data_IF_413372539019
#
_entry.id   IF_413372539019
#
_cell.length_a   1.000
_cell.length_b   1.000
_cell.length_c   1.000
_cell.angle_alpha   90.00
_cell.angle_beta   90.00
_cell.angle_gamma   90.00
#
_symmetry.space_group_name_H-M   'P 1'
#
loop_
_entity.id
_entity.type
_entity.pdbx_description
1 polymer ?
#
# COMPACT_ATOMS: atom_id res chain seq x y z
N UNK A 1 -7.69 11.07 -10.85
CA UNK A 1 -8.68 10.12 -11.16
C UNK A 1 -9.34 9.38 -12.43
N UNK A 2 -9.11 10.49 -13.73
CA UNK A 2 -8.68 9.25 -14.97
C UNK A 2 -7.91 9.04 -15.47
N UNK A 3 -6.77 9.30 -15.26
CA UNK A 3 -5.52 8.51 -15.44
C UNK A 3 -5.12 7.71 -14.51
N UNK A 4 -5.48 7.04 -13.02
CA UNK A 4 -5.44 6.45 -12.37
C UNK A 4 -6.39 5.27 -12.59
N UNK A 5 -6.94 5.89 -13.60
CA UNK A 5 -8.81 4.89 -13.25
C UNK A 5 -8.29 3.88 -14.21
N UNK A 6 -7.76 4.85 -15.52
CA UNK A 6 -7.11 3.29 -16.95
C UNK A 6 -6.25 2.74 -16.82
N UNK A 7 -5.00 3.23 -15.82
CA UNK A 7 -4.13 2.43 -15.48
C UNK A 7 -4.75 1.32 -14.97
N UNK A 8 -5.81 1.28 -13.41
CA UNK A 8 -6.35 0.40 -12.94
C UNK A 8 -6.90 -0.73 -13.79
N UNK A 9 -7.39 -0.14 -14.47
CA UNK A 9 -8.67 -0.80 -15.28
C UNK A 9 -8.13 -1.83 -16.49
N UNK A 10 -6.64 -1.15 -16.85
CA UNK A 10 -5.45 -2.15 -17.66
C UNK A 10 -4.84 -3.17 -17.18
N UNK A 11 -4.32 -2.89 -15.56
CA UNK A 11 -3.14 -3.64 -14.81
C UNK A 11 -3.29 -4.32 -14.09
N UNK A 12 -4.34 -3.91 -13.80
CA UNK A 12 -5.02 -4.07 -11.98
C UNK A 12 -4.20 -3.62 -10.69
N UNK A 13 -3.66 -2.68 -11.46
CA UNK A 13 -2.76 -1.97 -10.13
C UNK A 13 -3.26 -0.92 -9.47
N UNK A 14 -3.23 -0.54 -8.17
CA UNK A 14 -3.92 0.29 -7.85
C UNK A 14 -2.77 1.63 -7.93
N UNK A 15 -2.74 2.71 -8.37
CA UNK A 15 -1.86 3.73 -8.56
C UNK A 15 -2.82 4.71 -7.53
N UNK A 16 -1.88 5.16 -6.58
CA UNK A 16 -2.37 6.36 -5.93
C UNK A 16 -1.54 7.80 -5.85
N UNK A 17 -1.67 8.92 -6.48
CA UNK A 17 -0.89 9.71 -6.74
C UNK A 17 -0.39 10.62 -5.64
N UNK A 18 0.12 9.54 -4.71
CA UNK A 18 0.84 10.17 -3.03
C UNK A 18 1.51 11.47 -3.01
N UNK A 19 2.48 11.10 -3.57
CA UNK A 19 3.77 12.25 -3.80
C UNK A 19 3.45 13.30 -4.58
N UNK A 20 3.03 13.11 -5.98
CA UNK A 20 2.47 14.75 -6.63
C UNK A 20 1.29 15.54 -5.41
N UNK A 21 0.87 15.03 -4.98
CA UNK A 21 -0.11 15.22 -4.13
C UNK A 21 0.49 16.06 -2.98
N UNK A 22 1.19 15.57 -2.06
CA UNK A 22 1.94 15.83 -1.15
C UNK A 22 3.25 16.77 -1.45
N UNK A 23 3.24 17.14 -2.63
CA UNK A 23 4.28 18.48 -3.04
C UNK A 23 3.46 19.34 -3.02
N UNK A 24 2.09 19.43 -3.90
CA UNK A 24 1.19 20.28 -3.76
C UNK A 24 0.60 20.82 -2.35
N UNK A 25 0.46 19.83 -1.65
CA UNK A 25 0.15 20.13 -0.59
C UNK A 25 0.84 21.04 0.33
N UNK A 26 2.12 20.85 0.53
CA UNK A 26 3.40 21.19 1.09
C UNK A 26 3.48 23.21 0.39
N UNK A 27 3.27 22.93 -0.82
CA UNK A 27 3.03 24.47 -1.67
C UNK A 27 2.00 25.33 -0.76
N UNK A 28 1.04 24.79 -0.42
CA UNK A 28 -0.15 25.06 -0.35
C UNK A 28 -0.35 25.48 1.35
N UNK A 29 0.19 25.24 1.87
CA UNK A 29 0.11 24.82 3.78
C UNK A 29 1.49 24.82 4.29
N UNK A 30 2.50 25.51 3.88
CA UNK A 30 3.81 25.49 3.94
C UNK A 30 3.85 25.68 6.16
N UNK A 31 4.83 24.89 6.82
CA UNK A 31 4.90 25.10 8.38
C UNK A 31 3.42 24.47 9.11
N UNK A 32 2.37 23.99 8.37
CA UNK A 32 1.24 23.36 9.50
C UNK A 32 1.25 21.87 9.00
N UNK A 33 1.29 21.17 10.12
CA UNK A 33 1.74 19.62 10.22
C UNK A 33 -0.17 19.02 9.62
N UNK A 34 -0.77 19.66 10.78
CA UNK A 34 -2.20 19.31 10.95
C UNK A 34 -3.58 19.63 9.82
N UNK A 35 -2.87 21.03 8.86
CA UNK A 35 -3.52 21.24 7.59
C UNK A 35 -3.26 20.47 6.54
N UNK A 36 -1.64 19.72 6.45
CA UNK A 36 -1.25 18.77 5.39
C UNK A 36 -2.08 17.81 5.80
N UNK A 37 -1.53 16.94 7.03
CA UNK A 37 -2.25 15.90 7.27
C UNK A 37 -3.60 15.47 6.95
N UNK A 38 -4.75 16.77 6.93
CA UNK A 38 -6.22 16.57 6.85
C UNK A 38 -6.21 16.66 5.36
N UNK A 39 -5.79 17.33 4.95
CA UNK A 39 -5.98 17.41 3.15
C UNK A 39 -5.49 16.30 2.37
N UNK A 40 -4.06 15.68 3.00
CA UNK A 40 -3.76 14.47 2.38
C UNK A 40 -4.63 13.05 2.53
N UNK A 41 -5.06 13.26 3.93
CA UNK A 41 -5.85 12.28 3.84
C UNK A 41 -7.25 12.15 3.11
N UNK A 42 -7.75 13.35 3.46
CA UNK A 42 -9.18 13.72 2.55
C UNK A 42 -8.76 13.47 0.77
N UNK A 43 -7.95 13.63 0.29
CA UNK A 43 -7.52 13.96 -0.87
C UNK A 43 -7.22 11.97 -1.33
N UNK A 44 -6.78 11.55 -0.73
CA UNK A 44 -5.96 10.29 -0.80
C UNK A 44 -7.57 8.88 -0.51
N UNK A 45 -8.05 9.37 0.41
CA UNK A 45 -9.01 8.52 0.50
C UNK A 45 -10.46 8.89 -0.29
N UNK A 46 -10.54 9.89 -0.89
CA UNK A 46 -11.28 10.20 -1.98
C UNK A 46 -11.04 9.49 -3.70
N UNK A 47 -10.00 9.52 -3.70
CA UNK A 47 -9.05 8.44 -4.87
C UNK A 47 -9.59 6.93 -4.53
N UNK A 48 -9.21 6.62 -3.30
CA UNK A 48 -9.32 4.96 -3.06
C UNK A 48 -10.64 4.75 -3.00
N UNK A 49 -11.69 5.81 -2.72
CA UNK A 49 -13.07 5.14 -2.50
C UNK A 49 -13.72 5.30 -3.78
N UNK A 50 -13.31 6.32 -5.06
CA UNK A 50 -13.80 6.47 -6.04
C UNK A 50 -12.88 5.81 -6.54
N UNK A 51 -12.30 4.96 -7.06
CA UNK A 51 -11.72 3.59 -7.69
C UNK A 51 -12.52 2.43 -7.06
N UNK A 52 -12.50 2.24 -5.82
CA UNK A 52 -13.43 0.96 -5.19
C UNK A 52 -15.16 1.23 -5.65
N UNK A 53 -15.47 1.98 -5.68
CA UNK A 53 -16.79 2.25 -5.79
C UNK A 53 -17.00 2.06 -7.47
N UNK A 54 -15.92 2.81 -8.60
CA UNK A 54 -16.45 2.15 -9.99
C UNK A 54 -15.92 0.50 -10.21
N UNK A 55 -15.23 0.19 -9.88
CA UNK A 55 -14.99 -1.33 -9.50
C UNK A 55 -16.17 -2.23 -9.20
N UNK A 56 -17.34 -1.81 -7.75
CA UNK A 56 -17.96 -2.22 -7.97
C UNK A 56 -19.19 -1.95 -8.78
N UNK A 57 -19.53 -1.07 -9.15
CA UNK A 57 -20.45 -0.74 -10.68
C UNK A 57 -20.12 -1.19 -11.57
N UNK A 58 -18.57 -1.72 -11.84
CA UNK A 58 -18.73 -2.35 -12.92
C UNK A 58 -18.82 -3.84 -12.95
N UNK A 59 -19.19 -4.57 -11.58
CA UNK A 59 -19.35 -5.89 -10.83
C UNK A 59 -21.07 -5.84 -11.14
N UNK A 60 -21.25 -4.37 -10.94
CA UNK A 60 -22.80 -4.45 -10.34
C UNK A 60 -23.64 -4.56 -11.97
N UNK A 61 -22.94 -3.85 -13.12
CA UNK A 61 -23.37 -3.94 -14.66
C UNK A 61 -23.37 -5.62 -14.92
N UNK A 62 -22.15 -6.07 -14.89
CA UNK A 62 -22.52 -7.75 -15.32
C UNK A 62 -23.44 -8.36 -14.57
N UNK A 63 -23.91 -8.43 -13.22
CA UNK A 63 -25.05 -8.96 -12.67
C UNK A 63 -26.21 -8.25 -12.66
N UNK A 64 -26.41 -7.02 -13.85
CA UNK A 64 -27.39 -6.74 -14.52
C UNK A 64 -28.23 -5.78 -13.14
N UNK A 65 -27.85 -5.20 -12.17
CA UNK A 65 -28.41 -4.84 -11.07
C UNK A 65 -28.70 -2.96 -11.59
N UNK A 66 -29.72 -2.62 -11.30
CA UNK A 66 -29.82 -1.16 -11.38
C UNK A 66 -29.17 -0.14 -10.25
N UNK A 67 -28.25 1.23 -11.24
CA UNK A 67 -27.29 1.69 -10.82
C UNK A 67 -27.62 2.24 -9.57
N UNK A 68 -28.96 2.66 -9.65
CA UNK A 68 -29.75 3.50 -8.31
C UNK A 68 -29.30 2.49 -6.98
N UNK A 69 -29.67 1.30 -7.07
CA UNK A 69 -29.98 -0.13 -5.89
C UNK A 69 -27.92 0.09 -5.39
N UNK A 70 -27.44 -0.11 -6.84
CA UNK A 70 -25.75 -0.27 -6.39
C UNK A 70 -25.22 1.40 -5.51
N UNK A 71 -25.62 1.93 -5.76
CA UNK A 71 -25.23 3.42 -5.17
C UNK A 71 -25.51 3.79 -3.44
N UNK A 72 -26.98 3.46 -3.73
CA UNK A 72 -27.62 4.06 -2.03
C UNK A 72 -26.97 2.46 -1.53
N UNK A 73 -26.57 1.35 -2.04
CA UNK A 73 -26.34 0.26 -0.71
C UNK A 73 -24.60 0.38 -0.59
N UNK A 74 -23.86 0.35 -1.53
CA UNK A 74 -22.59 1.10 -1.22
C UNK A 74 -22.37 2.63 -0.10
N UNK A 75 -23.22 3.41 -0.21
CA UNK A 75 -23.29 4.28 0.29
C UNK A 75 -23.47 4.05 1.49
N UNK A 76 -24.52 3.13 2.39
CA UNK A 76 -25.20 2.47 3.41
C UNK A 76 -23.90 1.81 3.81
N UNK A 77 -23.30 1.07 3.32
CA UNK A 77 -22.59 -0.09 3.84
C UNK A 77 -21.06 0.93 4.09
N UNK A 78 -20.67 1.65 3.46
CA UNK A 78 -19.48 3.10 3.55
C UNK A 78 -19.49 3.77 4.81
N UNK A 79 -21.36 4.33 4.97
CA UNK A 79 -21.23 5.19 6.38
C UNK A 79 -21.13 3.90 7.64
N UNK A 80 -21.68 2.91 7.39
CA UNK A 80 -21.62 1.64 8.80
C UNK A 80 -20.27 1.51 8.79
N UNK A 81 -19.61 1.34 7.37
CA UNK A 81 -17.99 0.95 7.39
C UNK A 81 -17.12 1.81 8.34
N UNK A 82 -17.38 3.11 8.44
CA UNK A 82 -16.81 4.41 9.13
C UNK A 82 -16.91 4.22 10.39
N UNK A 83 -18.52 4.00 10.76
CA UNK A 83 -18.30 4.06 12.00
C UNK A 83 -18.19 2.97 13.06
N UNK A 84 -18.02 2.08 12.78
CA UNK A 84 -17.55 0.69 13.09
C UNK A 84 -15.80 1.00 13.28
N UNK A 85 -15.31 1.59 12.45
CA UNK A 85 -13.81 1.66 12.45
C UNK A 85 -13.50 2.47 13.31
N UNK A 86 -14.54 3.80 13.52
CA UNK A 86 -14.21 4.87 14.42
C UNK A 86 -14.28 4.62 16.05
N UNK A 87 -15.62 3.72 16.44
CA UNK A 87 -15.42 3.08 17.49
C UNK A 87 -15.09 2.45 17.96
N UNK A 88 -13.78 1.16 17.34
CA UNK A 88 -13.15 0.91 17.08
C UNK A 88 -11.60 0.77 17.54
N UNK A 89 -11.52 2.47 17.07
CA UNK A 89 -10.51 3.41 16.96
C UNK A 89 -10.13 3.62 18.81
N UNK A 90 -11.28 4.35 18.93
CA UNK A 90 -12.03 5.08 20.05
C UNK A 90 -11.62 4.06 21.53
N UNK A 91 -12.17 2.79 21.11
CA UNK A 91 -12.17 1.68 22.16
C UNK A 91 -10.25 1.31 22.19
N UNK A 92 -9.89 0.93 20.97
CA UNK A 92 -8.59 0.54 21.16
C UNK A 92 -7.85 1.77 22.32
N UNK A 93 -7.59 3.09 21.72
CA UNK A 93 -7.15 4.27 22.27
C UNK A 93 -7.39 4.19 23.52
N UNK A 94 -8.40 3.95 24.31
CA UNK A 94 -8.90 4.08 25.42
C UNK A 94 -8.74 3.13 26.58
N UNK A 95 -8.58 1.75 26.16
CA UNK A 95 -8.47 0.45 27.05
C UNK A 95 -7.49 -0.14 27.27
N UNK A 96 -6.41 -0.05 26.01
CA UNK A 96 -4.78 0.03 25.58
C UNK A 96 -3.83 1.17 26.30
N UNK A 97 -3.01 0.71 27.44
CA UNK A 97 -2.09 1.64 27.90
C UNK A 97 -0.97 1.72 27.07
N UNK A 98 -0.49 2.59 26.36
CA UNK A 98 1.15 2.88 25.87
C UNK A 98 0.81 2.39 24.18
N UNK A 99 -0.44 2.62 23.63
CA UNK A 99 -0.75 2.10 22.14
C UNK A 99 0.42 2.86 21.41
N UNK A 100 0.98 2.53 20.69
CA UNK A 100 1.70 3.06 19.54
C UNK A 100 2.94 3.83 20.38
N UNK A 101 3.47 3.21 20.99
CA UNK A 101 4.58 4.02 21.84
C UNK A 101 6.37 2.81 21.77
N UNK A 102 6.92 3.28 21.53
CA UNK A 102 8.21 2.48 21.44
C UNK A 102 8.46 1.03 22.31
N UNK A 103 7.83 1.12 23.64
CA UNK A 103 7.52 0.58 24.66
C UNK A 103 6.85 -0.96 24.48
N UNK A 104 5.90 -0.87 23.84
CA UNK A 104 4.88 -1.76 23.30
C UNK A 104 4.94 -2.71 21.88
N UNK A 105 5.42 -3.33 22.34
CA UNK A 105 5.74 -4.10 20.77
C UNK A 105 4.93 -4.93 20.48
N UNK A 106 3.57 -5.55 21.18
CA UNK A 106 2.18 -5.99 20.36
C UNK A 106 1.97 -4.78 19.95
N UNK A 107 1.63 -3.67 20.22
CA UNK A 107 0.90 -2.49 19.48
C UNK A 107 1.20 -1.79 18.64
N UNK A 108 2.22 -1.70 17.38
CA UNK A 108 3.25 -0.67 16.75
C UNK A 108 1.83 -0.22 15.74
N UNK A 109 2.12 0.98 15.39
CA UNK A 109 1.37 1.78 14.56
C UNK A 109 2.12 2.26 13.21
N UNK A 110 2.63 1.18 12.55
CA UNK A 110 3.94 1.70 11.42
C UNK A 110 3.20 2.38 10.19
N UNK A 111 1.90 2.39 10.14
CA UNK A 111 0.99 3.21 9.35
C UNK A 111 0.95 5.34 9.50
N UNK A 112 0.54 4.62 10.74
CA UNK A 112 0.55 6.33 11.62
C UNK A 112 2.07 6.81 11.68
N UNK A 113 2.95 6.29 11.63
CA UNK A 113 4.25 6.16 12.10
C UNK A 113 4.87 7.04 10.80
N UNK A 114 4.32 6.18 9.79
CA UNK A 114 4.77 6.64 8.19
C UNK A 114 3.99 7.63 7.99
N UNK A 115 3.11 8.12 7.99
CA UNK A 115 1.92 9.28 8.09
C UNK A 115 2.42 10.47 8.62
N UNK A 116 2.66 10.24 9.99
CA UNK A 116 3.31 11.39 10.85
C UNK A 116 5.04 11.46 10.46
N UNK A 117 5.88 10.89 9.73
CA UNK A 117 6.77 11.31 9.58
C UNK A 117 7.01 12.24 8.06
N UNK A 118 5.84 11.36 7.45
CA UNK A 118 5.33 12.07 6.19
C UNK A 118 4.88 13.57 6.16
N UNK A 119 4.57 13.74 6.98
CA UNK A 119 3.77 15.30 7.69
C UNK A 119 4.74 16.21 8.05
N UNK A 120 6.00 15.73 8.59
CA UNK A 120 6.98 16.14 9.18
C UNK A 120 7.78 17.11 8.13
N UNK A 121 8.11 15.77 7.52
CA UNK A 121 8.97 15.71 5.91
C UNK A 121 8.05 17.25 4.76
N UNK A 122 6.87 16.67 4.26
CA UNK A 122 6.28 17.69 3.69
C UNK A 122 5.40 18.72 4.03
N UNK A 123 5.01 18.80 5.39
CA UNK A 123 3.96 19.49 6.14
C UNK A 123 4.80 20.69 6.59
N UNK A 124 5.73 20.42 7.71
CA UNK A 124 6.74 21.25 8.15
C UNK A 124 7.77 21.94 7.62
N UNK A 125 8.48 21.18 6.81
CA UNK A 125 9.75 21.39 6.81
C UNK A 125 9.67 22.08 5.18
N UNK A 126 8.91 21.49 4.51
CA UNK A 126 8.58 21.62 3.30
C UNK A 126 9.51 21.87 2.28
N UNK A 127 8.37 21.31 1.06
CA UNK A 127 9.35 20.91 -0.72
C UNK A 127 11.02 21.92 -1.04
N UNK A 128 10.55 22.96 -0.63
CA UNK A 128 11.64 24.31 -0.87
C UNK A 128 12.65 23.98 0.14
N UNK A 129 12.38 23.96 1.35
CA UNK A 129 13.80 23.34 2.22
C UNK A 129 14.30 22.03 1.80
N UNK A 130 13.74 20.92 1.55
CA UNK A 130 14.44 19.79 1.41
C UNK A 130 14.73 19.49 0.07
N UNK A 131 13.71 19.93 -1.21
CA UNK A 131 14.77 19.78 -2.62
C UNK A 131 14.79 21.42 -3.10
N UNK A 132 15.25 22.23 -2.43
CA UNK A 132 15.38 23.52 -3.03
C UNK A 132 17.30 23.73 -3.83
N UNK A 133 17.51 24.58 -4.43
CA UNK A 133 18.77 24.36 -4.85
C UNK A 133 19.90 24.33 -3.95
N UNK A 134 20.95 23.86 -4.03
CA UNK A 134 21.74 23.93 -2.53
C UNK A 134 21.54 22.99 -1.51
N UNK A 135 19.95 22.05 -1.43
CA UNK A 135 19.99 21.64 -0.64
C UNK A 135 20.73 19.61 -1.00
N UNK A 136 21.14 19.11 0.11
CA UNK A 136 21.32 16.93 0.05
C UNK A 136 20.27 16.48 -1.18
N UNK A 137 18.80 16.70 -0.98
CA UNK A 137 17.81 16.18 -1.57
C UNK A 137 17.83 16.61 -2.72
N UNK A 138 17.91 17.79 -3.76
CA UNK A 138 17.76 18.22 -4.75
C UNK A 138 18.16 17.45 -5.53
N UNK A 139 19.02 16.51 -6.08
CA UNK A 139 18.78 15.38 -6.67
C UNK A 139 17.97 14.37 -7.10
N UNK A 140 16.91 14.22 -5.96
CA UNK A 140 15.74 13.07 -5.99
C UNK A 140 14.62 13.74 -6.78
N UNK A 141 14.45 15.36 -7.26
CA UNK A 141 13.80 15.84 -8.23
C UNK A 141 13.82 15.28 -9.45
N UNK A 142 15.30 15.14 -10.16
CA UNK A 142 15.15 14.63 -11.47
C UNK A 142 14.79 12.98 -11.55
N UNK A 143 14.69 12.49 -10.26
CA UNK A 143 13.57 11.51 -10.37
C UNK A 143 12.39 11.18 -10.87
N UNK A 144 11.98 12.33 -11.36
CA UNK A 144 10.52 12.49 -11.66
C UNK A 144 10.83 12.28 -12.98
N UNK A 145 11.95 13.31 -13.80
CA UNK A 145 12.31 13.68 -15.30
C UNK A 145 12.13 12.19 -15.47
N UNK A 146 13.73 11.29 -14.76
CA UNK A 146 13.68 9.98 -15.45
C UNK A 146 12.08 9.21 -15.27
N UNK A 147 11.18 9.50 -14.61
CA UNK A 147 9.69 8.70 -14.30
C UNK A 147 9.05 8.76 -15.68
N UNK A 148 9.53 10.11 -16.23
CA UNK A 148 9.05 10.85 -17.32
C UNK A 148 9.53 9.91 -18.58
N UNK A 149 10.23 10.12 -18.36
CA UNK A 149 11.31 9.40 -19.74
C UNK A 149 11.13 7.92 -20.10
N UNK A 150 11.06 7.35 -19.33
CA UNK A 150 11.02 6.05 -19.20
C UNK A 150 10.29 5.51 -19.90
N UNK A 151 8.67 6.15 -19.51
CA UNK A 151 8.04 5.03 -20.67
C UNK A 151 7.71 5.54 -22.31
N UNK A 152 8.31 6.99 -22.58
CA UNK A 152 8.51 7.19 -23.76
C UNK A 152 9.82 6.36 -24.27
N UNK A 153 10.98 6.22 -23.41
CA UNK A 153 11.90 5.12 -24.58
C UNK A 153 11.48 4.19 -24.22
N UNK A 154 10.48 3.35 -23.76
CA UNK A 154 9.86 2.02 -23.76
C UNK A 154 8.92 2.22 -25.11
N UNK A 155 8.06 3.46 -25.17
CA UNK A 155 7.23 3.18 -26.56
C UNK A 155 7.98 3.68 -27.52
N UNK A 156 9.26 4.02 -27.75
CA UNK A 156 10.08 4.42 -28.92
C UNK A 156 10.82 2.86 -29.47
N UNK A 157 11.38 2.18 -27.94
CA UNK A 157 11.61 0.70 -28.61
C UNK A 157 10.79 -0.02 -29.11
N UNK A 158 9.66 -0.08 -28.67
CA UNK A 158 8.63 -1.14 -28.94
C UNK A 158 8.47 -0.21 -30.49
N UNK A 159 8.12 0.85 -31.23
CA UNK A 159 8.25 1.26 -32.37
C UNK A 159 9.12 1.21 -33.28
N UNK A 160 10.53 1.45 -32.80
CA UNK A 160 11.35 1.01 -33.86
C UNK A 160 11.83 0.05 -34.05
N UNK A 161 11.29 -1.48 -33.00
CA UNK A 161 11.64 -2.74 -33.32
C UNK A 161 10.53 -3.58 -32.97
N UNK A 162 9.64 -3.51 -34.08
CA UNK A 162 8.50 -4.41 -34.33
C UNK A 162 8.67 -5.95 -34.13
N UNK A 163 9.61 -6.35 -34.36
CA UNK A 163 10.37 -8.15 -35.07
C UNK A 163 10.37 -8.30 -32.98
N UNK A 164 10.58 -7.55 -32.04
CA UNK A 164 10.80 -8.09 -30.30
C UNK A 164 10.05 -8.15 -29.80
N UNK A 165 8.42 -9.07 -30.07
CA UNK A 165 7.61 -8.83 -29.45
C UNK A 165 7.23 -8.82 -27.60
N UNK A 166 8.49 -9.19 -27.02
CA UNK A 166 9.02 -8.93 -25.31
C UNK A 166 8.58 -7.76 -24.91
N UNK A 167 9.52 -6.77 -26.58
CA UNK A 167 9.29 -5.31 -25.84
C UNK A 167 8.07 -4.87 -25.13
N UNK A 168 7.18 -5.00 -26.10
CA UNK A 168 5.62 -4.63 -25.89
C UNK A 168 5.11 -4.95 -24.30
N UNK A 169 5.47 -5.73 -23.97
CA UNK A 169 4.94 -6.29 -22.15
C UNK A 169 5.97 -5.34 -21.48
N UNK A 170 6.85 -4.32 -21.30
CA UNK A 170 8.23 -3.48 -20.75
C UNK A 170 6.68 -2.62 -20.27
N UNK A 171 6.25 -2.24 -18.94
CA UNK A 171 6.15 -1.56 -18.77
C UNK A 171 6.76 -0.35 -17.83
N UNK A 172 7.31 0.13 -17.66
CA UNK A 172 8.18 0.72 -16.72
C UNK A 172 7.05 1.44 -15.43
N UNK A 173 5.49 2.26 -16.05
CA UNK A 173 4.64 2.48 -14.68
C UNK A 173 4.59 1.44 -13.82
N UNK A 174 4.65 0.53 -14.46
CA UNK A 174 3.71 -0.86 -13.67
C UNK A 174 5.58 -1.41 -12.46
N UNK A 175 6.64 -1.55 -13.49
CA UNK A 175 7.96 -1.67 -12.60
C UNK A 175 7.87 -0.30 -11.59
N UNK A 176 7.82 0.84 -11.24
CA UNK A 176 8.05 1.83 -10.53
C UNK A 176 7.00 1.53 -9.49
N UNK A 177 5.64 1.41 -10.04
CA UNK A 177 4.49 1.51 -9.31
C UNK A 177 4.26 0.53 -8.11
N UNK A 178 5.70 -0.69 -8.49
CA UNK A 178 5.73 -1.89 -7.61
C UNK A 178 6.08 -1.44 -6.13
N UNK A 179 6.44 -0.44 -6.15
CA UNK A 179 7.93 -0.46 -5.21
C UNK A 179 6.79 1.00 -4.01
N UNK A 180 5.23 1.27 -4.02
CA UNK A 180 4.72 2.18 -3.95
C UNK A 180 4.79 2.23 -2.17
N UNK A 181 4.73 0.71 -1.61
CA UNK A 181 4.72 0.43 -0.27
C UNK A 181 5.53 0.31 0.52
N UNK A 182 6.73 1.01 0.08
CA UNK A 182 8.34 0.67 0.80
C UNK A 182 8.25 2.20 1.31
N UNK A 183 8.54 2.49 2.30
CA UNK A 183 8.14 1.94 4.05
C UNK A 183 6.30 2.06 4.08
N UNK A 184 5.07 1.28 4.40
CA UNK A 184 5.79 0.75 6.01
C UNK A 184 6.05 -0.95 5.19
N UNK A 185 5.71 -1.55 4.28
CA UNK A 185 5.96 -2.82 4.15
C UNK A 185 7.66 -3.30 4.53
N UNK A 186 7.90 -4.38 4.87
CA UNK A 186 8.82 -5.06 5.44
C UNK A 186 9.65 -5.43 3.87
N UNK A 187 10.51 -5.61 3.54
CA UNK A 187 11.38 -6.08 1.82
C UNK A 187 11.23 -7.69 2.16
N UNK A 188 10.80 -8.56 2.85
CA UNK A 188 10.58 -9.55 3.21
C UNK A 188 9.34 -9.99 2.20
N UNK A 189 8.37 -9.20 2.41
CA UNK A 189 7.00 -8.96 1.79
C UNK A 189 7.21 -8.95 -0.21
N UNK A 190 8.06 -8.10 -0.64
CA UNK A 190 8.32 -7.70 -1.71
C UNK A 190 8.87 -9.34 -2.21
N UNK A 191 9.93 -10.08 -2.10
CA UNK A 191 10.45 -11.20 -1.77
C UNK A 191 9.09 -12.39 -2.32
N UNK A 192 8.31 -12.57 -1.04
CA UNK A 192 7.34 -13.39 -1.50
C UNK A 192 6.69 -13.34 -2.00
N UNK A 193 6.04 -12.05 -2.34
CA UNK A 193 5.30 -11.26 -3.46
C UNK A 193 5.43 -11.45 -4.76
N UNK A 194 6.71 -11.47 -5.37
CA UNK A 194 7.23 -12.05 -6.33
C UNK A 194 7.31 -13.32 -6.45
N UNK A 195 7.75 -14.24 -5.29
CA UNK A 195 7.78 -15.68 -5.85
C UNK A 195 6.60 -16.05 -5.91
N UNK A 196 5.75 -15.71 -4.72
CA UNK A 196 4.17 -16.36 -5.15
C UNK A 196 3.70 -15.92 -6.85
N UNK A 197 3.69 -14.68 -6.84
CA UNK A 197 3.95 -14.09 -8.83
C UNK A 197 3.99 -14.92 -9.60
N UNK A 198 5.45 -15.56 -9.47
CA UNK A 198 6.50 -16.11 -10.42
C UNK A 198 5.28 -17.54 -10.18
N UNK A 199 5.21 -18.10 -8.88
CA UNK A 199 4.52 -19.52 -9.04
C UNK A 199 3.22 -19.80 -9.82
N UNK A 200 1.96 -19.13 -9.41
CA UNK A 200 1.24 -18.63 -9.57
C UNK A 200 1.22 -18.12 -11.29
N UNK A 201 1.91 -17.23 -11.75
CA UNK A 201 1.16 -17.19 -12.91
C UNK A 201 2.26 -17.18 -13.80
N UNK A 202 3.61 -18.21 -13.52
CA UNK A 202 4.99 -18.58 -14.55
C UNK A 202 4.56 -19.72 -14.78
N UNK A 203 5.16 -20.19 -13.69
CA UNK A 203 5.06 -21.42 -13.52
C UNK A 203 3.50 -22.68 -13.76
N UNK A 204 2.27 -22.11 -12.79
CA UNK A 204 1.35 -22.76 -12.84
C UNK A 204 0.44 -22.41 -14.18
N UNK A 205 0.42 -21.50 -14.75
CA UNK A 205 0.45 -20.90 -15.78
C UNK A 205 0.45 -21.73 -17.00
N UNK A 206 1.90 -21.68 -17.18
CA UNK A 206 2.58 -22.68 -18.52
C UNK A 206 2.31 -24.37 -18.03
N UNK A 207 2.63 -24.74 -17.43
CA UNK A 207 2.47 -26.45 -16.77
C UNK A 207 0.96 -26.85 -16.48
N UNK A 208 -0.06 -26.12 -15.88
CA UNK A 208 -0.78 -26.75 -15.13
C UNK A 208 -2.14 -25.31 -15.53
N UNK A 209 -2.59 -24.89 -16.84
CA UNK A 209 -3.21 -24.07 -17.26
C UNK A 209 -4.72 -24.27 -16.86
N UNK A 210 -5.24 -25.46 -17.12
CA UNK A 210 -6.37 -25.83 -16.67
C UNK A 210 -6.52 -25.86 -15.68
N UNK A 211 -5.99 -25.86 -14.67
CA UNK A 211 -5.93 -26.21 -12.92
C UNK A 211 -6.37 -24.15 -12.44
N UNK A 212 -5.29 -23.77 -13.55
CA UNK A 212 -4.86 -21.96 -12.89
C UNK A 212 -6.51 -21.12 -13.61
N UNK A 213 -7.02 -22.06 -14.61
CA UNK A 213 -8.38 -20.80 -15.35
C UNK A 213 -9.45 -21.46 -13.95
N UNK A 214 -9.29 -22.52 -13.30
CA UNK A 214 -10.62 -23.22 -12.79
C UNK A 214 -10.62 -22.37 -11.45
N UNK A 215 -9.27 -22.33 -10.75
CA UNK A 215 -9.05 -22.29 -9.01
C UNK A 215 -7.83 -21.32 -9.06
N UNK A 216 -7.54 -20.20 -10.01
CA UNK A 216 -6.62 -19.46 -9.12
C UNK A 216 -6.78 -17.92 -8.70
N UNK A 217 -8.37 -17.58 -9.14
CA UNK A 217 -9.24 -16.85 -8.50
C UNK A 217 -9.76 -16.87 -7.77
N UNK A 218 -10.16 -17.92 -7.34
CA UNK A 218 -11.18 -18.49 -6.08
C UNK A 218 -9.78 -19.07 -4.90
N UNK A 219 -8.97 -19.30 -5.28
CA UNK A 219 -7.60 -19.62 -3.92
C UNK A 219 -6.92 -18.46 -3.26
N UNK A 220 -7.06 -17.41 -4.85
CA UNK A 220 -6.90 -16.15 -4.25
C UNK A 220 -7.76 -15.31 -3.26
N UNK A 221 -9.18 -15.67 -3.91
CA UNK A 221 -10.38 -14.93 -2.97
C UNK A 221 -10.13 -15.46 -1.48
N UNK A 222 -10.05 -17.20 -1.83
CA UNK A 222 -9.81 -18.02 -0.44
C UNK A 222 -8.77 -17.32 0.43
N UNK A 223 -7.55 -17.16 0.27
CA UNK A 223 -6.33 -16.21 1.05
C UNK A 223 -6.29 -15.17 1.21
N UNK A 224 -7.42 -14.40 1.32
CA UNK A 224 -7.42 -13.09 1.46
C UNK A 224 -8.32 -13.18 2.71
N UNK A 225 -9.45 -14.12 2.40
CA UNK A 225 -10.91 -14.65 3.64
C UNK A 225 -9.95 -14.93 4.21
N UNK A 226 -8.80 -16.22 4.27
CA UNK A 226 -8.45 -16.81 5.68
C UNK A 226 -7.27 -15.86 6.67
N UNK A 227 -6.77 -14.93 5.62
CA UNK A 227 -5.79 -13.85 6.38
C UNK A 227 -6.43 -13.10 7.04
N UNK A 228 -7.62 -12.41 6.62
CA UNK A 228 -8.96 -11.53 7.56
C UNK A 228 -8.85 -12.62 9.03
N UNK A 229 -9.73 -13.68 8.51
CA UNK A 229 -10.04 -14.57 9.94
C UNK A 229 -9.21 -15.39 10.87
N UNK A 230 -7.81 -15.29 10.21
CA UNK A 230 -7.04 -15.66 10.77
C UNK A 230 -6.56 -14.43 11.64
N UNK A 231 -6.58 -13.28 11.11
CA UNK A 231 -6.41 -11.80 11.69
C UNK A 231 -6.91 -11.49 12.93
N UNK A 232 -8.33 -11.59 13.32
CA UNK A 232 -9.58 -11.48 14.07
C UNK A 232 -9.00 -12.43 15.07
N UNK A 233 -9.02 -13.94 14.75
CA UNK A 233 -8.96 -15.10 15.45
C UNK A 233 -7.73 -14.48 16.84
N UNK A 234 -6.23 -14.05 15.89
CA UNK A 234 -5.58 -13.87 17.18
C UNK A 234 -5.85 -12.51 17.88
N UNK A 235 -6.16 -11.45 17.20
CA UNK A 235 -6.45 -10.53 17.92
C UNK A 235 -7.44 -11.05 18.61
N UNK A 236 -8.22 -11.29 19.18
CA UNK A 236 -9.24 -11.94 19.88
C UNK A 236 -8.44 -13.10 20.91
N UNK A 237 -7.53 -13.80 20.47
CA UNK A 237 -7.09 -14.87 21.45
C UNK A 237 -5.44 -14.04 22.24
N UNK A 238 -4.98 -13.72 21.20
CA UNK A 238 -3.58 -13.12 21.58
C UNK A 238 -3.52 -11.57 22.28
N UNK A 239 -3.84 -11.04 21.04
CA UNK A 239 -3.92 -9.10 21.65
C UNK A 239 -4.32 -8.98 22.79
N UNK A 240 -5.70 -9.51 22.60
CA UNK A 240 -6.62 -8.97 23.98
C UNK A 240 -6.12 -9.69 25.49
N UNK A 241 -5.83 -10.62 25.11
CA UNK A 241 -5.39 -11.38 26.67
C UNK A 241 -4.10 -11.46 27.00
N UNK A 242 -3.28 -10.08 26.54
CA UNK A 242 -2.34 -9.83 26.71
C UNK A 242 -1.16 -11.05 26.80
N UNK A 243 -1.30 -11.97 25.74
CA UNK A 243 -0.38 -12.90 25.54
C UNK A 243 0.45 -12.80 24.83
N UNK A 244 1.87 -13.10 25.08
CA UNK A 244 3.55 -12.89 24.30
C UNK A 244 3.05 -14.41 23.17
N UNK A 245 3.34 -13.82 21.67
CA UNK A 245 3.00 -15.21 20.59
C UNK A 245 4.59 -16.13 21.13
N UNK A 246 4.11 -17.47 20.84
CA UNK A 246 5.01 -18.38 21.19
C UNK A 246 6.20 -18.04 20.56
N UNK A 247 7.53 -17.91 20.51
CA UNK A 247 8.99 -18.38 20.10
C UNK A 247 9.09 -19.37 19.31
N UNK A 248 9.15 -19.10 17.89
CA UNK A 248 9.39 -20.10 17.31
C UNK A 248 10.28 -19.57 15.82
N UNK A 249 10.75 -20.76 14.95
CA UNK A 249 11.60 -20.24 13.64
C UNK A 249 11.18 -18.63 12.77
N UNK A 250 10.27 -19.16 12.86
CA UNK A 250 9.83 -17.99 12.12
C UNK A 250 9.51 -16.30 12.28
N UNK A 251 9.58 -16.20 13.49
CA UNK A 251 9.46 -15.34 14.00
C UNK A 251 10.82 -13.78 13.93
N UNK A 252 11.71 -15.00 13.68
CA UNK A 252 13.53 -14.39 13.81
C UNK A 252 13.74 -14.33 14.80
N UNK A 253 13.57 -14.99 16.20
CA UNK A 253 14.42 -14.66 16.93
C UNK A 253 14.00 -13.52 18.17
N UNK A 254 15.02 -13.04 19.06
CA UNK A 254 14.26 -12.42 20.09
C UNK A 254 14.31 -10.63 19.29
N UNK A 255 15.39 -11.02 18.04
CA UNK A 255 15.09 -9.16 17.17
C UNK A 255 14.01 -8.61 16.52
N UNK A 256 13.12 -10.39 16.37
CA UNK A 256 12.10 -10.25 15.52
C UNK A 256 12.23 -9.86 14.00
N UNK A 257 13.20 -10.25 13.49
CA UNK A 257 13.98 -10.25 12.26
C UNK A 257 14.27 -11.23 11.56
N UNK A 258 14.88 -11.78 12.22
CA UNK A 258 15.39 -13.15 11.53
C UNK A 258 16.63 -13.10 11.22
N UNK A 259 17.53 -11.68 11.52
CA UNK A 259 18.87 -11.06 11.09
C UNK A 259 19.71 -11.02 12.00
N UNK A 260 20.66 -11.60 12.35
CA UNK A 260 21.77 -11.23 13.61
C UNK A 260 22.51 -10.01 13.59
N UNK A 261 22.66 -9.96 12.20
CA UNK A 261 23.93 -8.99 11.83
C UNK A 261 22.98 -6.97 11.77
N UNK A 262 21.70 -7.31 11.50
CA UNK A 262 20.89 -6.25 11.58
C UNK A 262 21.32 -5.31 12.52
N UNK A 263 21.67 -4.20 12.52
CA UNK A 263 21.92 -3.00 13.64
C UNK A 263 20.40 -2.47 14.39
N UNK A 264 19.16 -2.69 13.07
CA UNK A 264 17.92 -2.52 13.47
C UNK A 264 17.11 -3.23 13.13
N UNK A 265 15.85 -3.58 13.65
CA UNK A 265 14.76 -3.86 13.80
C UNK A 265 13.80 -3.72 12.12
N UNK A 266 13.33 -4.40 11.21
CA UNK A 266 12.21 -3.90 10.39
C UNK A 266 11.68 -2.23 10.24
N UNK A 267 11.52 -2.22 11.70
CA UNK A 267 10.74 -0.82 12.25
C UNK A 267 11.71 0.47 12.70
N UNK A 268 12.91 0.06 12.35
CA UNK A 268 14.21 0.77 12.87
C UNK A 268 14.95 0.72 14.10
N UNK A 269 14.38 -0.17 14.95
CA UNK A 269 14.68 -0.14 16.42
C UNK A 269 16.11 -0.79 16.53
N UNK A 270 16.92 -0.39 17.13
CA UNK A 270 18.34 -0.25 17.24
C UNK A 270 18.27 -0.84 18.64
N UNK A 271 18.19 -2.44 19.25
CA UNK A 271 17.97 -3.02 20.47
C UNK A 271 19.23 -2.35 21.08
N UNK A 272 19.88 -1.45 21.97
CA UNK A 272 21.04 -1.14 22.30
C UNK A 272 20.98 -1.79 23.64
N UNK A 273 21.58 -2.85 23.39
CA UNK A 273 22.12 -4.04 24.70
C UNK A 273 22.13 -3.07 26.36
#
# INVERSE_FOLDING_TARGET
>A
MIPTGIIVAVTNIMFILDVPISMLNSFILPGNPIGFLTLQAYITSCQYQTINFLCSFKIAHYMKIPPRITFSMLLICSIIATIVNYITAMYLLNNIPNICTHKNLLWKCLQTESSFTSSVIWGVVGVRKIFGVGSIYYPILFGLLIGLVLPIISWFLWKKFPNIKWLAFIDFPIFLAATNMLPPAPAAEYVTWFLVGFIFNFILYRYAHVWWEKYAYVFSAGMSCGVAICGFIIFIALQNNNSEFPQWWGIGGPRRDGCPLAIANYSGFVLTD
#
